data_IF_642638340417
#
_entry.id   IF_642638340417
#
_cell.length_a   1.000
_cell.length_b   1.000
_cell.length_c   1.000
_cell.angle_alpha   90.00
_cell.angle_beta   90.00
_cell.angle_gamma   90.00
#
_symmetry.space_group_name_H-M   'P 1'
#
loop_
_entity.id
_entity.type
_entity.pdbx_description
1 polymer ?
#
# COMPACT_ATOMS: atom_id res chain seq x y z
N UNK A 1 -2.60 -12.13 24.64
CA UNK A 1 -3.43 -11.51 23.75
C UNK A 1 -3.96 -10.35 24.65
N UNK A 2 -3.46 -8.94 23.46
CA UNK A 2 -4.21 -7.58 23.92
C UNK A 2 -5.09 -7.59 22.98
N UNK A 3 -6.32 -7.79 23.15
CA UNK A 3 -7.24 -7.92 22.50
C UNK A 3 -7.63 -7.10 21.32
N UNK A 4 -7.34 -5.67 22.05
CA UNK A 4 -7.45 -4.50 21.33
C UNK A 4 -6.36 -4.83 20.36
N UNK A 5 -5.15 -4.59 20.50
CA UNK A 5 -3.91 -4.56 19.69
C UNK A 5 -4.18 -5.73 18.54
N UNK A 6 -4.55 -6.95 18.40
CA UNK A 6 -5.12 -7.74 17.21
C UNK A 6 -5.88 -7.27 16.88
N UNK A 7 -6.96 -6.80 17.47
CA UNK A 7 -8.12 -6.51 16.79
C UNK A 7 -7.75 -4.96 15.50
N UNK A 8 -6.99 -4.22 15.73
CA UNK A 8 -6.56 -2.99 15.48
C UNK A 8 -5.33 -3.81 14.31
N UNK A 9 -4.76 -4.18 14.42
CA UNK A 9 -3.83 -5.42 13.17
C UNK A 9 -4.57 -5.86 12.29
N UNK A 10 -5.67 -6.86 12.75
CA UNK A 10 -6.69 -7.56 11.69
C UNK A 10 -7.60 -6.46 10.97
N UNK A 11 -8.24 -5.19 11.37
CA UNK A 11 -8.70 -4.74 10.62
C UNK A 11 -7.66 -3.63 9.71
N UNK A 12 -6.84 -3.59 9.95
CA UNK A 12 -5.73 -2.87 9.27
C UNK A 12 -5.29 -4.01 7.84
N UNK A 13 -4.93 -5.08 7.98
CA UNK A 13 -5.30 -5.99 7.32
C UNK A 13 -5.70 -6.75 6.54
N UNK A 14 -7.04 -6.72 6.80
CA UNK A 14 -8.28 -6.40 6.01
C UNK A 14 -7.96 -5.36 5.12
N UNK A 15 -7.86 -4.07 5.17
CA UNK A 15 -7.74 -2.74 4.36
C UNK A 15 -7.29 -3.18 3.69
N UNK A 16 -5.48 -3.92 4.06
CA UNK A 16 -4.57 -3.93 2.84
C UNK A 16 -5.11 -5.20 1.93
N UNK A 17 -5.94 -6.10 2.11
CA UNK A 17 -6.55 -6.87 1.54
C UNK A 17 -7.54 -6.43 0.68
N UNK A 18 -8.36 -5.97 1.04
CA UNK A 18 -9.41 -5.16 0.54
C UNK A 18 -9.23 -4.08 -0.93
N UNK A 19 -7.93 -3.23 -0.50
CA UNK A 19 -7.24 -2.53 -1.22
C UNK A 19 -6.14 -3.43 -2.83
N UNK A 20 -5.70 -4.53 -2.11
CA UNK A 20 -5.20 -5.59 -3.07
C UNK A 20 -6.09 -6.06 -4.74
N UNK A 21 -7.67 -6.60 -3.56
CA UNK A 21 -8.64 -6.57 -4.92
C UNK A 21 -9.10 -5.62 -5.39
N UNK A 22 -9.24 -4.14 -5.11
CA UNK A 22 -9.77 -3.19 -5.97
C UNK A 22 -8.15 -3.00 -6.89
N UNK A 23 -7.25 -2.81 -6.71
CA UNK A 23 -6.12 -2.70 -6.98
C UNK A 23 -6.19 -3.93 -8.87
N UNK A 24 -6.37 -5.05 -8.28
CA UNK A 24 -6.07 -6.30 -9.33
C UNK A 24 -7.88 -6.12 -9.83
N UNK A 25 -8.78 -4.96 -9.30
CA UNK A 25 -9.96 -5.00 -10.52
C UNK A 25 -9.93 -3.90 -11.46
N UNK A 26 -9.15 -2.80 -10.97
CA UNK A 26 -8.72 -1.43 -12.04
C UNK A 26 -7.86 -2.03 -12.82
N UNK A 27 -6.85 -2.43 -12.81
CA UNK A 27 -5.50 -2.76 -13.34
C UNK A 27 -5.16 -4.01 -13.75
N UNK A 28 -6.10 -5.37 -13.10
CA UNK A 28 -6.09 -6.83 -14.09
C UNK A 28 -4.72 -6.68 -13.01
N UNK A 29 -4.41 -7.85 -13.18
CA UNK A 29 -3.03 -8.84 -12.38
C UNK A 29 -1.86 -8.06 -12.66
N UNK A 30 -1.17 -7.60 -11.99
CA UNK A 30 0.09 -6.85 -12.19
C UNK A 30 1.52 -7.92 -12.13
N UNK A 31 2.09 -8.19 -13.31
CA UNK A 31 3.37 -8.17 -12.74
C UNK A 31 4.29 -7.88 -13.50
N UNK A 32 5.71 -7.10 -13.18
CA UNK A 32 6.49 -6.27 -13.59
C UNK A 32 7.55 -6.29 -13.35
N UNK A 33 8.73 -5.93 -13.91
CA UNK A 33 10.21 -6.39 -13.87
C UNK A 33 10.60 -5.57 -11.82
N UNK A 34 11.47 -5.94 -11.52
CA UNK A 34 11.38 -5.48 -9.75
C UNK A 34 12.08 -4.26 -10.21
N UNK A 35 12.49 -3.27 -11.09
CA UNK A 35 12.87 -1.99 -11.01
C UNK A 35 11.89 -1.55 -11.42
N UNK A 36 10.60 -2.09 -11.84
CA UNK A 36 9.13 -1.04 -12.33
C UNK A 36 8.89 -1.22 -10.92
N UNK A 37 8.61 -2.32 -10.26
CA UNK A 37 8.06 -2.88 -9.11
C UNK A 37 8.59 -1.56 -7.91
N UNK A 38 9.93 -1.46 -7.67
CA UNK A 38 10.87 -0.46 -6.66
C UNK A 38 10.00 0.74 -7.22
N UNK A 39 9.72 1.26 -8.40
CA UNK A 39 9.63 2.35 -8.79
C UNK A 39 7.96 2.24 -8.21
N UNK A 40 7.40 1.62 -8.58
CA UNK A 40 5.92 1.93 -7.94
C UNK A 40 5.59 1.87 -6.75
N UNK A 41 6.71 1.13 -5.92
CA UNK A 41 6.61 0.72 -4.47
C UNK A 41 7.19 2.31 -3.86
N UNK A 42 8.20 3.18 -4.77
CA UNK A 42 8.79 4.43 -4.13
C UNK A 42 7.37 5.67 -4.28
N UNK A 43 6.95 5.27 -5.47
CA UNK A 43 5.72 6.48 -5.67
C UNK A 43 5.00 6.65 -4.82
N UNK A 44 4.38 5.38 -3.90
CA UNK A 44 3.70 5.14 -3.12
C UNK A 44 4.00 5.63 -1.76
N UNK A 45 5.15 5.35 -1.73
CA UNK A 45 5.89 5.79 -0.41
C UNK A 45 6.34 7.19 -0.04
N UNK A 46 6.34 8.09 -1.37
CA UNK A 46 6.31 9.51 -2.08
C UNK A 46 4.83 10.16 -1.58
N UNK A 47 3.74 9.68 -1.75
CA UNK A 47 2.40 9.64 -1.27
C UNK A 47 2.03 9.80 0.15
N UNK A 48 2.94 8.37 1.17
CA UNK A 48 2.65 8.46 2.33
C UNK A 48 3.49 9.88 2.96
N UNK A 49 4.54 10.23 2.32
CA UNK A 49 5.57 11.12 2.62
C UNK A 49 4.65 12.93 2.66
N UNK A 50 4.54 13.13 1.39
CA UNK A 50 3.42 13.95 1.32
C UNK A 50 2.22 14.10 2.22
N UNK A 51 1.36 12.97 2.63
CA UNK A 51 0.13 12.84 3.61
C UNK A 51 0.70 13.47 5.03
N UNK A 52 2.09 12.52 4.94
CA UNK A 52 2.54 12.80 6.68
C UNK A 52 2.86 14.33 6.97
N UNK A 53 3.57 15.01 5.93
CA UNK A 53 3.79 16.82 5.55
C UNK A 53 2.62 17.68 5.93
N UNK A 54 1.76 17.41 5.25
CA UNK A 54 0.18 18.00 5.26
C UNK A 54 0.03 17.80 6.34
N UNK A 55 -0.02 16.77 7.34
CA UNK A 55 -0.28 16.30 8.40
C UNK A 55 0.13 17.78 9.76
N UNK A 56 1.50 17.94 9.34
CA UNK A 56 2.19 18.88 10.10
C UNK A 56 2.10 20.23 9.90
N UNK A 57 1.04 20.53 8.92
CA UNK A 57 1.11 22.12 8.43
C UNK A 57 1.46 22.66 7.14
N UNK A 58 2.10 21.51 6.67
CA UNK A 58 3.61 22.08 5.70
C UNK A 58 2.82 21.91 4.01
N UNK A 59 1.16 21.17 3.90
CA UNK A 59 1.61 20.82 2.66
C UNK A 59 0.01 22.07 2.59
N UNK A 60 0.60 22.02 0.86
CA UNK A 60 -1.08 23.22 0.11
C UNK A 60 -2.22 22.68 0.54
N UNK A 61 -3.34 23.57 0.73
CA UNK A 61 -4.73 22.86 0.56
C UNK A 61 -5.09 22.37 -1.15
N UNK A 62 -4.58 20.82 -1.16
CA UNK A 62 -4.78 19.88 -2.53
C UNK A 62 -5.44 18.90 -1.26
N UNK A 63 -6.58 17.94 -2.82
CA UNK A 63 -7.10 17.14 -2.51
C UNK A 63 -5.95 16.12 -1.93
N UNK A 64 -5.30 16.17 -1.05
CA UNK A 64 -4.16 14.80 -0.51
C UNK A 64 -5.60 14.19 0.14
N UNK A 65 -5.18 13.00 -0.19
CA UNK A 65 -5.18 11.57 0.29
C UNK A 65 -5.25 11.78 1.83
N UNK A 66 -5.69 10.75 2.62
CA UNK A 66 -5.37 10.62 4.43
C UNK A 66 -3.84 9.61 4.33
N UNK A 67 -3.44 10.03 5.01
CA UNK A 67 -2.37 9.20 5.58
C UNK A 67 -2.45 7.91 6.36
N UNK A 68 -3.62 7.29 6.51
CA UNK A 68 -4.23 6.03 6.66
C UNK A 68 -4.07 5.46 4.97
N UNK A 69 -4.82 5.98 4.20
CA UNK A 69 -4.93 5.24 3.16
C UNK A 69 -3.81 5.69 1.87
N UNK A 70 -2.85 6.01 1.87
CA UNK A 70 -1.23 5.91 1.54
C UNK A 70 -0.42 4.82 1.84
N UNK A 71 -1.15 4.41 3.11
CA UNK A 71 -0.23 3.33 4.42
C UNK A 71 -0.97 2.22 3.21
N UNK A 72 -2.13 1.99 3.28
CA UNK A 72 -2.51 0.94 2.78
C UNK A 72 -2.26 0.80 1.35
N UNK A 73 -2.11 1.79 0.50
CA UNK A 73 -1.67 1.67 -0.85
C UNK A 73 -0.01 1.28 -1.28
N UNK A 74 0.97 1.60 0.09
CA UNK A 74 1.87 1.19 0.03
C UNK A 74 2.43 0.00 0.29
N UNK A 75 1.77 -0.49 1.57
CA UNK A 75 1.83 -1.81 1.58
C UNK A 75 1.05 -3.08 0.82
N UNK A 76 -0.16 -2.56 -0.13
CA UNK A 76 -0.96 -3.47 -1.11
C UNK A 76 0.14 -3.54 -2.13
N UNK A 77 0.92 -2.31 -2.43
CA UNK A 77 1.94 -2.68 -3.78
C UNK A 77 3.24 -3.92 -2.92
N UNK A 78 3.66 -3.47 -1.57
CA UNK A 78 4.45 -4.26 -1.03
C UNK A 78 3.88 -5.86 -1.09
N UNK A 79 2.71 -6.17 -1.42
CA UNK A 79 1.83 -7.11 -1.33
C UNK A 79 1.98 -7.99 -2.32
N UNK A 80 1.23 -7.01 -3.53
CA UNK A 80 1.98 -7.83 -4.64
C UNK A 80 3.13 -8.42 -4.89
N UNK A 81 4.15 -7.50 -4.93
CA UNK A 81 5.79 -7.77 -5.50
C UNK A 81 5.88 -9.30 -4.23
N UNK A 82 5.14 -9.66 -3.25
CA UNK A 82 5.40 -10.09 -2.52
C UNK A 82 4.75 -12.07 -3.05
N UNK A 83 3.82 -11.58 -3.69
CA UNK A 83 2.89 -12.81 -4.20
C UNK A 83 3.78 -13.06 -5.60
N UNK A 84 3.94 -12.15 -6.51
CA UNK A 84 4.96 -12.44 -7.40
C UNK A 84 6.38 -12.48 -7.00
N UNK A 85 6.93 -12.92 -5.81
CA UNK A 85 8.51 -13.19 -5.45
C UNK A 85 8.21 -14.68 -5.33
N UNK A 86 6.77 -15.04 -4.53
CA UNK A 86 6.41 -15.77 -4.42
C UNK A 86 5.81 -17.11 -5.42
N UNK A 87 5.21 -16.78 -6.55
CA UNK A 87 5.28 -17.44 -7.56
C UNK A 87 6.18 -17.66 -8.32
N UNK A 88 7.40 -16.94 -8.69
CA UNK A 88 8.27 -17.45 -9.22
C UNK A 88 9.25 -18.08 -8.12
N UNK A 89 9.34 -18.78 -7.25
CA UNK A 89 9.79 -19.33 -6.34
C UNK A 89 9.17 -20.94 -6.42
N UNK A 90 8.12 -21.08 -6.79
CA UNK A 90 7.54 -22.37 -7.01
C UNK A 90 7.16 -22.76 -8.82
N UNK A 91 7.70 -22.09 -9.08
CA UNK A 91 8.31 -22.49 -10.72
C UNK A 91 9.81 -23.25 -10.93
#
# INVERSE_FOLDING_TARGET
MNTVDDQLKNDVLLAVEAERFRQNALWGRQRHSYGDWLKILVEEVGEVAQAMQKDQGWGKDSDASNLYTELIHAAAVAVAIAEQVLEEKEL
#
